data_IF_446686555420
#
_entry.id   IF_446686555420
#
_cell.length_a   1.000
_cell.length_b   1.000
_cell.length_c   1.000
_cell.angle_alpha   90.00
_cell.angle_beta   90.00
_cell.angle_gamma   90.00
#
_symmetry.space_group_name_H-M   'P 1'
#
loop_
_entity.id
_entity.type
_entity.pdbx_description
1 polymer ?
#
# COMPACT_ATOMS: atom_id res chain seq x y z
N UNK A 1 -27.29 23.74 -9.08
CA UNK A 1 -26.29 24.37 -7.51
C UNK A 1 -25.38 23.85 -7.24
N UNK A 2 -24.30 23.63 -7.00
CA UNK A 2 -23.17 22.99 -7.13
C UNK A 2 -23.13 22.11 -5.56
N UNK A 3 -23.62 21.51 -4.97
CA UNK A 3 -23.18 20.91 -3.94
C UNK A 3 -21.77 20.73 -3.47
N UNK A 4 -20.91 22.44 -2.74
CA UNK A 4 -20.16 21.96 -1.88
C UNK A 4 -20.18 21.11 -0.98
N UNK A 5 -20.10 20.10 -0.76
CA UNK A 5 -19.43 19.41 -0.08
C UNK A 5 -18.70 19.71 1.15
N UNK A 6 -18.97 20.21 2.21
CA UNK A 6 -17.87 21.03 3.04
C UNK A 6 -17.16 19.86 3.56
N UNK A 7 -16.10 19.42 3.25
CA UNK A 7 -15.88 17.81 4.35
C UNK A 7 -15.34 18.40 5.44
N UNK A 8 -16.00 18.17 6.70
CA UNK A 8 -15.67 17.78 7.96
C UNK A 8 -14.28 17.75 8.19
N UNK A 9 -13.64 17.95 9.00
CA UNK A 9 -12.55 18.27 9.35
C UNK A 9 -11.72 16.71 9.94
N UNK A 10 -12.26 15.48 9.72
CA UNK A 10 -12.43 14.70 9.85
C UNK A 10 -11.83 13.87 8.81
N UNK A 11 -11.18 14.05 8.33
CA UNK A 11 -10.40 13.28 7.11
C UNK A 11 -8.96 12.66 7.80
N UNK A 12 -8.66 11.42 6.96
CA UNK A 12 -7.15 10.61 7.20
C UNK A 12 -6.24 11.99 6.96
N UNK A 13 -4.95 11.77 7.79
CA UNK A 13 -3.92 12.72 7.55
C UNK A 13 -3.49 13.08 6.03
N UNK A 14 -3.40 11.77 5.76
CA UNK A 14 -2.85 11.48 4.59
C UNK A 14 -3.88 12.26 3.37
N UNK A 15 -4.86 12.60 3.36
CA UNK A 15 -6.04 13.33 2.27
C UNK A 15 -5.42 14.81 1.91
N UNK A 16 -4.44 15.18 2.49
CA UNK A 16 -3.92 16.71 2.23
C UNK A 16 -3.49 16.40 1.00
N UNK A 17 -2.54 14.98 0.98
CA UNK A 17 -2.09 14.39 -0.21
C UNK A 17 -2.82 14.02 -1.64
N UNK A 18 -3.86 14.30 -1.35
CA UNK A 18 -4.82 13.47 -2.43
C UNK A 18 -5.05 14.35 -3.52
N UNK A 19 -4.55 14.26 -5.10
CA UNK A 19 -5.20 15.45 -6.04
C UNK A 19 -5.88 15.05 -6.57
N UNK A 20 -7.37 15.45 -6.95
CA UNK A 20 -7.60 14.97 -8.14
C UNK A 20 -7.58 15.54 -9.18
N UNK A 21 -8.00 14.40 -10.36
CA UNK A 21 -8.28 14.90 -11.54
C UNK A 21 -9.29 14.81 -12.48
N UNK A 22 -9.53 15.82 -13.55
CA UNK A 22 -11.06 15.42 -13.95
C UNK A 22 -10.84 14.06 -14.69
N UNK A 23 -12.32 13.38 -14.69
CA UNK A 23 -11.58 11.88 -15.20
C UNK A 23 -11.69 12.06 -16.84
N UNK A 24 -10.66 11.26 -17.24
CA UNK A 24 -10.13 11.42 -17.97
C UNK A 24 -10.92 10.19 -18.82
N UNK A 25 -11.35 9.74 -20.35
CA UNK A 25 -11.92 8.57 -20.14
C UNK A 25 -11.43 7.13 -20.05
N UNK A 26 -11.98 6.53 -19.21
CA UNK A 26 -11.74 5.35 -18.49
C UNK A 26 -12.18 4.24 -19.70
N UNK A 27 -11.17 3.12 -19.75
CA UNK A 27 -11.18 2.43 -20.36
C UNK A 27 -11.74 1.05 -19.98
N UNK A 28 -12.86 0.66 -19.42
CA UNK A 28 -13.64 -0.45 -19.07
C UNK A 28 -13.30 -1.66 -19.23
N UNK A 29 -12.27 -1.94 -20.68
CA UNK A 29 -12.34 -3.22 -21.06
C UNK A 29 -11.82 -4.53 -19.98
N UNK A 30 -12.43 -5.19 -19.31
CA UNK A 30 -12.80 -6.41 -18.63
C UNK A 30 -11.08 -7.25 -18.97
N UNK A 31 -10.27 -7.17 -20.12
CA UNK A 31 -9.27 -8.08 -20.77
C UNK A 31 -8.06 -7.30 -20.84
N UNK A 32 -8.02 -5.60 -20.93
CA UNK A 32 -6.95 -4.67 -20.80
C UNK A 32 -5.79 -5.08 -19.73
N UNK A 33 -4.57 -4.90 -20.93
CA UNK A 33 -3.17 -4.90 -20.64
C UNK A 33 -2.59 -3.71 -20.12
N UNK A 34 -1.64 -3.90 -19.20
CA UNK A 34 -1.05 -2.35 -18.94
C UNK A 34 0.23 -3.15 -18.28
N UNK A 35 1.20 -1.91 -17.59
CA UNK A 35 2.84 -2.45 -17.31
C UNK A 35 2.53 -3.27 -15.84
N UNK A 36 1.59 -3.03 -15.26
CA UNK A 36 1.24 -4.49 -14.79
C UNK A 36 0.52 -5.29 -14.62
N UNK A 37 -0.22 -5.91 -15.75
CA UNK A 37 -1.08 -6.79 -16.31
C UNK A 37 -0.53 -7.39 -17.86
N UNK A 38 -0.62 -8.42 -17.88
CA UNK A 38 -0.05 -9.14 -19.09
C UNK A 38 -1.26 -9.44 -19.48
N UNK A 39 -1.64 -10.83 -20.34
CA UNK A 39 -2.27 -11.63 -20.60
C UNK A 39 -2.84 -12.39 -19.84
N UNK A 40 -3.91 -13.35 -19.31
CA UNK A 40 -4.09 -14.65 -18.56
C UNK A 40 -2.43 -15.68 -18.98
N UNK A 41 -1.93 -16.06 -17.53
CA UNK A 41 -0.96 -16.88 -18.00
C UNK A 41 0.18 -16.79 -18.33
N UNK A 42 0.40 -15.25 -18.59
CA UNK A 42 1.70 -14.37 -18.73
C UNK A 42 2.68 -14.00 -18.25
N UNK A 43 4.14 -14.17 -17.83
CA UNK A 43 5.05 -14.03 -17.45
C UNK A 43 6.16 -12.75 -17.84
N UNK A 44 6.36 -12.03 -17.16
CA UNK A 44 7.20 -10.86 -17.65
C UNK A 44 8.28 -9.99 -16.71
N UNK A 45 9.39 -10.48 -16.47
CA UNK A 45 10.12 -9.30 -15.44
C UNK A 45 9.71 -7.92 -15.90
N UNK A 46 9.85 -6.76 -16.92
CA UNK A 46 8.30 -6.32 -16.62
C UNK A 46 7.49 -5.56 -15.78
N UNK A 47 6.32 -6.63 -15.96
CA UNK A 47 5.41 -7.28 -14.71
C UNK A 47 5.65 -6.86 -13.69
N UNK A 48 6.54 -8.08 -12.97
CA UNK A 48 7.43 -7.83 -11.72
C UNK A 48 8.12 -6.60 -11.03
N UNK A 49 8.82 -6.25 -12.50
CA UNK A 49 9.74 -4.90 -11.79
C UNK A 49 8.58 -3.82 -11.40
N UNK A 50 7.31 -3.76 -11.95
CA UNK A 50 6.88 -2.63 -12.09
C UNK A 50 5.21 -2.93 -10.77
N UNK A 51 5.27 -4.35 -11.03
CA UNK A 51 4.73 -4.57 -8.89
C UNK A 51 5.71 -4.01 -8.14
N UNK A 52 7.22 -4.58 -8.09
CA UNK A 52 8.02 -4.16 -6.66
C UNK A 52 8.03 -2.80 -6.40
N UNK A 53 8.21 -1.89 -7.85
CA UNK A 53 8.00 -0.57 -7.74
C UNK A 53 6.79 0.50 -7.23
N UNK A 54 5.92 -0.78 -7.80
CA UNK A 54 4.25 0.40 -7.11
C UNK A 54 4.34 -0.37 -5.62
N UNK A 55 4.61 -1.41 -5.15
CA UNK A 55 4.38 -1.69 -4.04
C UNK A 55 5.13 -0.96 -2.50
N UNK A 56 6.78 -0.78 -3.17
CA UNK A 56 7.97 0.01 -2.07
C UNK A 56 7.20 1.08 -1.55
N UNK A 57 6.03 1.83 -2.73
CA UNK A 57 5.74 3.30 -2.45
C UNK A 57 6.36 4.07 -1.85
N UNK A 58 5.71 5.06 -0.75
CA UNK A 58 6.55 6.24 -0.55
C UNK A 58 7.34 5.72 0.57
N UNK A 59 7.67 4.72 0.74
CA UNK A 59 8.43 4.49 2.36
C UNK A 59 7.36 4.84 3.64
N UNK A 60 8.64 4.88 4.70
CA UNK A 60 7.71 4.80 6.27
C UNK A 60 7.50 6.65 6.14
N UNK A 61 6.48 7.03 6.39
CA UNK A 61 6.34 8.38 6.66
C UNK A 61 6.46 8.79 8.27
N UNK A 62 6.65 9.63 8.77
CA UNK A 62 6.62 10.67 9.89
C UNK A 62 5.09 10.90 10.45
N UNK A 63 4.58 10.62 11.52
CA UNK A 63 3.63 11.04 12.20
C UNK A 63 3.98 11.60 13.22
N UNK A 64 2.78 12.66 13.43
CA UNK A 64 3.70 13.47 14.88
C UNK A 64 2.72 13.12 16.11
N UNK A 65 2.37 12.92 16.96
CA UNK A 65 1.31 12.47 18.40
C UNK A 65 0.02 13.46 18.23
N UNK A 66 -0.40 14.19 17.33
CA UNK A 66 -1.47 15.15 16.74
C UNK A 66 -2.13 14.17 15.93
N UNK A 67 -1.40 13.83 14.47
CA UNK A 67 -2.37 13.26 13.85
C UNK A 67 -2.52 11.89 14.20
N UNK A 68 -1.70 11.25 14.96
CA UNK A 68 -2.13 9.66 15.75
C UNK A 68 -3.44 9.59 16.39
N UNK A 69 -3.68 11.32 17.15
CA UNK A 69 -4.71 11.37 17.94
C UNK A 69 -6.07 11.44 17.25
N UNK A 70 -5.72 12.22 15.93
CA UNK A 70 -6.86 12.05 14.97
C UNK A 70 -7.20 10.99 14.18
N UNK A 71 -6.35 9.73 14.21
CA UNK A 71 -6.41 8.37 13.87
C UNK A 71 -7.29 7.81 14.92
N UNK A 72 -7.47 7.89 15.85
CA UNK A 72 -7.99 6.97 17.16
C UNK A 72 -7.52 6.19 17.36
N UNK A 73 -6.24 5.92 17.52
CA UNK A 73 -4.99 4.96 17.54
C UNK A 73 -4.21 5.59 18.64
N UNK A 74 -4.01 4.47 19.46
CA UNK A 74 -3.42 4.77 21.18
C UNK A 74 -2.38 3.60 21.26
N UNK A 75 -0.92 4.57 21.20
CA UNK A 75 0.17 3.64 21.66
C UNK A 75 0.03 3.14 22.72
N UNK A 76 0.51 2.19 23.28
CA UNK A 76 0.13 1.20 24.06
C UNK A 76 1.29 -0.04 24.37
N UNK A 77 1.82 -0.19 25.64
CA UNK A 77 2.22 -1.50 25.87
C UNK A 77 2.00 -2.66 25.66
N UNK A 78 0.73 -2.93 25.13
CA UNK A 78 0.05 -4.34 24.51
C UNK A 78 0.25 -3.81 22.83
N UNK A 79 0.20 -2.74 22.02
CA UNK A 79 0.63 -2.78 20.85
C UNK A 79 1.20 -0.88 20.86
N UNK A 80 3.10 -1.25 20.85
CA UNK A 80 4.05 -0.09 20.80
C UNK A 80 3.84 0.08 19.38
N UNK A 81 3.34 1.67 19.43
CA UNK A 81 4.14 2.30 17.95
C UNK A 81 5.62 2.35 17.84
N UNK A 82 5.89 2.50 16.73
CA UNK A 82 7.05 2.81 16.24
C UNK A 82 7.65 4.18 16.74
N UNK A 83 8.25 4.35 17.93
CA UNK A 83 8.58 5.94 17.64
C UNK A 83 10.00 6.50 17.11
N UNK A 84 10.04 7.49 16.55
CA UNK A 84 11.33 8.15 15.76
C UNK A 84 12.13 9.14 16.91
N UNK A 85 13.42 8.77 17.04
CA UNK A 85 14.31 9.50 18.25
C UNK A 85 13.99 10.57 18.31
N UNK A 86 14.03 11.31 19.26
CA UNK A 86 13.74 13.20 19.08
C UNK A 86 14.79 13.80 18.18
N UNK A 87 16.06 13.34 18.35
CA UNK A 87 17.24 13.82 17.55
C UNK A 87 17.09 13.95 16.08
N UNK A 88 16.16 13.01 15.81
CA UNK A 88 15.83 12.90 14.56
C UNK A 88 14.18 13.30 14.01
N UNK A 89 13.62 14.28 15.07
CA UNK A 89 12.71 15.01 14.72
C UNK A 89 11.65 14.58 15.14
N UNK A 90 11.51 13.43 16.66
CA UNK A 90 10.49 13.06 17.46
C UNK A 90 9.22 12.49 16.50
N UNK A 91 7.97 11.87 17.03
CA UNK A 91 6.38 11.42 16.33
C UNK A 91 7.10 9.81 16.33
N UNK A 92 6.22 9.57 15.38
CA UNK A 92 6.11 7.99 14.88
C UNK A 92 6.22 8.08 13.29
N UNK A 93 6.97 6.52 13.27
CA UNK A 93 6.83 6.07 12.17
C UNK A 93 5.56 5.33 11.63
N UNK A 94 4.91 5.32 10.61
CA UNK A 94 3.86 5.08 9.85
C UNK A 94 4.43 4.79 8.07
N UNK A 95 3.06 4.21 7.33
CA UNK A 95 2.88 3.47 6.21
C UNK A 95 1.21 4.14 5.81
N UNK A 96 1.45 4.21 4.38
CA UNK A 96 0.19 4.64 3.89
C UNK A 96 -0.68 2.83 3.97
N UNK A 97 -1.55 2.46 4.15
CA UNK A 97 -1.68 1.26 4.20
C UNK A 97 -2.22 0.91 2.87
N UNK A 98 -2.77 1.61 1.59
CA UNK A 98 -2.71 1.55 0.11
C UNK A 98 -1.08 0.68 -0.03
N UNK A 99 0.05 1.08 0.27
CA UNK A 99 1.03 0.26 -0.32
C UNK A 99 0.90 -1.24 0.32
N UNK A 100 0.60 -1.46 2.04
CA UNK A 100 0.36 -3.00 2.36
C UNK A 100 -0.59 -4.11 1.65
N UNK A 101 -1.73 -3.18 1.08
CA UNK A 101 -2.99 -3.71 -0.11
C UNK A 101 -2.93 -4.01 -1.12
N UNK A 102 -1.40 -3.12 -1.68
CA UNK A 102 -1.06 -3.52 -3.05
C UNK A 102 0.30 -4.87 -2.89
N UNK A 103 1.34 -4.73 -1.54
CA UNK A 103 1.78 -6.02 -1.49
C UNK A 103 0.62 -7.33 -1.91
N UNK A 104 -0.38 -7.45 -0.83
CA UNK A 104 -1.03 -8.57 -0.98
C UNK A 104 -1.60 -8.99 -1.92
N UNK A 105 -2.32 -7.74 -2.83
CA UNK A 105 -2.62 -7.86 -4.25
C UNK A 105 -1.35 -8.75 -5.23
N UNK A 106 -0.36 -8.37 -4.98
CA UNK A 106 0.81 -8.72 -5.50
C UNK A 106 0.93 -10.12 -5.62
N UNK A 107 0.81 -10.89 -4.56
CA UNK A 107 1.03 -11.63 -3.72
C UNK A 107 -0.31 -12.88 -4.32
N UNK A 108 -1.62 -12.09 -4.19
CA UNK A 108 -3.02 -13.02 -4.89
C UNK A 108 -2.41 -12.76 -6.65
N UNK A 109 -1.97 -11.91 -7.14
CA UNK A 109 -1.83 -12.29 -8.54
C UNK A 109 -0.77 -13.22 -8.97
N UNK A 110 0.18 -13.47 -7.72
CA UNK A 110 1.33 -14.76 -8.18
C UNK A 110 0.75 -15.88 -7.68
N UNK A 111 -0.30 -16.27 -6.78
CA UNK A 111 -0.76 -17.51 -6.79
C UNK A 111 -2.10 -17.80 -6.90
N UNK A 112 -2.15 -17.06 -8.40
CA UNK A 112 -3.52 -17.73 -9.42
C UNK A 112 -2.89 -18.88 -10.00
N UNK A 113 -4.36 -19.36 -9.96
CA UNK A 113 -4.03 -20.81 -10.43
C UNK A 113 -3.04 -20.78 -12.23
N UNK A 114 -2.89 -20.14 -12.90
CA UNK A 114 -2.17 -19.96 -14.47
C UNK A 114 -0.81 -19.08 -13.97
N UNK A 115 -0.36 -18.70 -13.02
CA UNK A 115 0.54 -17.91 -12.37
C UNK A 115 1.54 -18.64 -11.41
N UNK A 116 0.43 -19.74 -11.10
CA UNK A 116 1.48 -20.43 -9.05
C UNK A 116 2.73 -21.10 -10.06
N UNK A 117 2.38 -21.97 -11.02
CA UNK A 117 3.29 -22.86 -11.30
C UNK A 117 4.88 -21.85 -11.96
N UNK A 118 4.62 -20.76 -12.51
CA UNK A 118 6.19 -20.06 -12.19
C UNK A 118 6.57 -19.28 -11.21
N UNK A 119 5.76 -19.04 -10.61
CA UNK A 119 5.97 -18.14 -8.56
C UNK A 119 6.34 -19.40 -7.77
N UNK A 120 6.02 -20.41 -7.66
CA UNK A 120 6.05 -21.41 -6.51
C UNK A 120 7.04 -21.72 -5.87
N UNK A 121 8.35 -21.27 -6.65
CA UNK A 121 9.64 -21.75 -5.88
C UNK A 121 9.94 -20.12 -5.33
N UNK A 122 9.38 -18.66 -5.50
CA UNK A 122 9.64 -17.30 -4.80
C UNK A 122 9.13 -17.62 -3.45
N UNK A 123 8.22 -18.62 -3.03
CA UNK A 123 7.92 -18.86 -1.78
C UNK A 123 8.97 -19.47 -0.91
N UNK A 124 10.11 -20.02 -1.39
CA UNK A 124 11.28 -20.10 -0.61
C UNK A 124 12.28 -19.69 0.11
N UNK A 125 11.69 -17.64 -0.29
CA UNK A 125 12.35 -16.51 0.06
C UNK A 125 11.10 -15.76 1.20
N UNK A 126 10.59 -16.39 1.83
CA UNK A 126 9.78 -15.82 3.34
C UNK A 126 10.05 -17.02 3.99
N UNK A 127 10.59 -17.36 4.82
CA UNK A 127 10.50 -18.16 5.82
C UNK A 127 9.74 -17.93 7.17
N UNK A 128 8.75 -18.79 7.05
CA UNK A 128 7.72 -19.26 7.81
C UNK A 128 7.55 -18.19 9.07
N UNK A 129 8.94 -17.88 9.67
CA UNK A 129 9.07 -16.51 10.80
C UNK A 129 8.96 -15.59 10.19
N UNK A 130 8.58 -15.60 9.05
CA UNK A 130 8.01 -13.82 8.83
C UNK A 130 6.47 -13.46 8.33
N UNK A 131 5.62 -14.03 8.40
CA UNK A 131 4.51 -14.30 8.20
C UNK A 131 3.83 -13.20 9.95
N UNK A 132 4.91 -12.95 10.84
CA UNK A 132 4.46 -12.88 12.20
C UNK A 132 5.16 -11.31 12.11
N UNK A 133 6.68 -11.57 11.06
CA UNK A 133 7.05 -9.89 11.36
C UNK A 133 7.06 -8.61 10.84
N UNK A 134 5.48 -8.77 9.73
CA UNK A 134 4.82 -7.92 8.82
C UNK A 134 3.75 -7.25 9.94
N UNK A 135 3.75 -7.09 10.63
CA UNK A 135 2.97 -6.14 12.35
C UNK A 135 4.09 -5.42 12.88
#
# INVERSE_FOLDING_TARGET
MVHTAYATIDGAPAFEAVKYTAPDHYNAEFRQTNKWRGPPGTHSNEIDIAWHEIELGAGGIRVTEEEVRHLNMTDSQEMPFHKIPEDQGGGYLAMLEVFHLLHCLNSLRMGLFFNYDHYKFLDEGVPDENIHSHF
#
